data_IF_087297505139
#
_entry.id   IF_087297505139
#
_cell.length_a   1.000
_cell.length_b   1.000
_cell.length_c   1.000
_cell.angle_alpha   90.00
_cell.angle_beta   90.00
_cell.angle_gamma   90.00
#
_symmetry.space_group_name_H-M   'P 1'
#
loop_
_entity.id
_entity.type
_entity.pdbx_description
1 polymer ?
#
# COMPACT_ATOMS: atom_id res chain seq x y z
N UNK A 1 12.05 -3.47 24.25
CA UNK A 1 12.42 -3.25 22.78
C UNK A 1 11.22 -3.58 22.03
N UNK A 2 10.57 -3.30 21.12
CA UNK A 2 9.76 -3.25 20.36
C UNK A 2 10.72 -3.26 19.27
N UNK A 3 10.71 -4.49 18.68
CA UNK A 3 11.80 -5.06 17.28
C UNK A 3 10.59 -4.24 16.42
N UNK A 4 11.22 -3.54 15.53
CA UNK A 4 10.18 -2.44 14.35
C UNK A 4 10.33 -3.89 13.42
N UNK A 5 9.11 -3.65 12.74
CA UNK A 5 8.92 -5.02 11.71
C UNK A 5 10.24 -4.52 10.63
N UNK A 6 10.69 -5.66 9.96
CA UNK A 6 11.24 -5.51 9.03
C UNK A 6 10.35 -4.73 7.83
N UNK A 7 10.76 -3.81 6.88
CA UNK A 7 10.01 -3.23 6.16
C UNK A 7 9.33 -3.80 5.34
N UNK A 8 9.23 -5.05 5.03
CA UNK A 8 7.83 -5.76 4.33
C UNK A 8 6.95 -6.61 5.39
N UNK A 9 7.41 -6.72 6.13
CA UNK A 9 6.35 -6.98 7.54
C UNK A 9 5.18 -5.82 7.73
N UNK A 10 5.61 -4.60 7.67
CA UNK A 10 4.71 -3.72 7.37
C UNK A 10 3.08 -4.13 6.33
N UNK A 11 3.70 -4.49 5.08
CA UNK A 11 2.86 -5.13 4.04
C UNK A 11 2.40 -6.30 4.46
N UNK A 12 3.02 -7.39 4.44
CA UNK A 12 2.65 -8.62 5.10
C UNK A 12 1.71 -8.96 6.49
N UNK A 13 2.58 -8.38 7.67
CA UNK A 13 2.17 -8.28 8.60
C UNK A 13 0.85 -8.00 9.39
N UNK A 14 0.40 -7.31 8.52
CA UNK A 14 -1.54 -6.78 9.09
C UNK A 14 -1.65 -7.39 8.38
N UNK A 15 -2.82 -7.52 9.54
CA UNK A 15 -4.66 -7.76 8.85
C UNK A 15 -5.23 -6.90 7.61
N UNK A 16 -5.12 -7.56 6.56
CA UNK A 16 -6.17 -6.58 5.46
C UNK A 16 -7.19 -6.95 5.73
N UNK A 17 -8.47 -5.97 5.18
CA UNK A 17 -9.41 -6.08 5.28
C UNK A 17 -10.42 -4.99 4.05
N UNK A 18 -11.15 -5.24 3.56
CA UNK A 18 -11.42 -5.06 2.08
C UNK A 18 -11.44 -3.16 2.27
N UNK A 19 -11.87 -2.58 3.63
CA UNK A 19 -12.10 -1.22 3.69
C UNK A 19 -10.38 -0.49 3.40
N UNK A 20 -9.45 -1.81 4.54
CA UNK A 20 -8.02 -1.01 4.25
C UNK A 20 -7.51 -0.72 3.05
N UNK A 21 -7.99 -1.85 1.91
CA UNK A 21 -7.58 -1.99 0.67
C UNK A 21 -8.09 -1.07 -0.19
N UNK A 22 -9.42 -0.42 0.29
CA UNK A 22 -9.84 0.49 -0.39
C UNK A 22 -9.39 1.65 -0.27
N UNK A 23 -8.84 2.34 0.97
CA UNK A 23 -8.69 2.80 1.36
C UNK A 23 -7.04 3.52 0.85
N UNK A 24 -6.11 2.20 0.61
CA UNK A 24 -4.50 2.48 0.36
C UNK A 24 -5.07 2.57 -1.23
N UNK A 25 -6.36 2.04 -1.99
CA UNK A 25 -6.11 2.44 -3.42
C UNK A 25 -6.37 3.94 -4.09
N UNK A 26 -7.66 4.38 -2.76
CA UNK A 26 -7.82 5.51 -2.85
C UNK A 26 -7.14 6.81 -2.67
N UNK A 27 -6.51 6.26 -1.74
CA UNK A 27 -4.65 7.51 -1.44
C UNK A 27 -3.63 6.89 -2.45
N UNK A 28 -4.04 5.97 -3.37
CA UNK A 28 -2.91 5.73 -4.52
C UNK A 28 -3.22 6.73 -5.68
N UNK A 29 -4.61 6.79 -6.34
CA UNK A 29 -5.26 7.49 -6.64
C UNK A 29 -4.35 9.16 -6.60
N UNK A 30 -4.81 9.65 -5.30
CA UNK A 30 -4.15 10.94 -4.89
C UNK A 30 -2.74 10.89 -5.16
N UNK A 31 -1.83 9.96 -4.87
CA UNK A 31 -0.61 10.32 -4.76
C UNK A 31 -0.40 9.99 -6.36
N UNK A 32 -0.89 9.55 -7.38
CA UNK A 32 -0.23 9.43 -8.59
C UNK A 32 -0.29 11.16 -9.34
N UNK A 33 -1.22 12.04 -9.12
CA UNK A 33 -1.47 13.70 -9.12
C UNK A 33 -0.19 14.06 -8.71
N UNK A 34 0.32 13.90 -7.73
CA UNK A 34 1.78 14.37 -7.14
C UNK A 34 2.45 14.77 -8.24
N UNK A 35 2.88 15.63 -7.86
CA UNK A 35 4.13 16.18 -9.58
C UNK A 35 5.31 15.70 -9.47
N UNK A 36 5.64 15.47 -8.09
CA UNK A 36 6.97 14.34 -7.99
C UNK A 36 6.61 12.82 -8.22
N UNK A 37 6.01 12.33 -8.46
CA UNK A 37 4.98 10.65 -8.61
C UNK A 37 5.94 10.42 -9.91
N UNK A 38 5.54 10.97 -10.92
CA UNK A 38 6.27 10.53 -12.01
C UNK A 38 8.22 10.18 -12.00
N UNK A 39 8.88 11.44 -11.84
CA UNK A 39 10.09 11.29 -11.53
C UNK A 39 10.23 9.73 -10.66
N UNK A 40 9.58 9.42 -9.24
CA UNK A 40 9.45 8.93 -8.73
C UNK A 40 9.99 7.20 -8.92
N UNK A 41 8.62 7.05 -10.37
CA UNK A 41 8.37 6.00 -10.44
C UNK A 41 9.83 5.67 -11.59
N UNK A 42 9.88 6.44 -12.26
CA UNK A 42 11.28 6.50 -13.27
C UNK A 42 12.33 5.95 -12.43
N UNK A 43 12.80 6.66 -11.15
CA UNK A 43 13.63 6.06 -10.07
C UNK A 43 13.59 4.60 -9.96
N UNK A 44 12.34 3.90 -9.95
CA UNK A 44 11.71 2.61 -9.94
C UNK A 44 12.03 1.81 -10.69
N UNK A 45 11.66 2.01 -11.84
CA UNK A 45 11.63 1.38 -12.70
C UNK A 45 11.90 0.29 -13.40
N UNK A 46 13.58 0.31 -12.96
CA UNK A 46 15.03 -1.02 -12.88
C UNK A 46 14.56 -1.83 -11.65
N UNK A 47 13.70 -1.67 -10.88
CA UNK A 47 13.76 -2.61 -9.80
C UNK A 47 12.57 -3.18 -9.65
N UNK A 48 11.62 -3.64 -10.38
CA UNK A 48 10.26 -4.30 -10.22
C UNK A 48 10.21 -5.39 -10.00
N UNK A 49 11.02 -5.89 -10.15
CA UNK A 49 12.05 -7.69 -10.21
C UNK A 49 11.78 -7.91 -8.96
N UNK A 50 12.24 -6.38 -7.70
CA UNK A 50 12.44 -6.57 -6.03
C UNK A 50 10.66 -6.54 -5.74
N UNK A 51 9.58 -6.63 -6.19
CA UNK A 51 8.33 -6.56 -6.19
C UNK A 51 7.62 -8.06 -6.14
N UNK A 52 7.29 -8.55 -5.01
CA UNK A 52 6.54 -10.00 -4.84
C UNK A 52 5.51 -9.91 -5.21
N UNK A 53 4.97 -9.41 -6.83
CA UNK A 53 3.71 -9.82 -7.16
C UNK A 53 2.72 -10.54 -6.99
N UNK A 54 3.39 -12.16 -7.49
CA UNK A 54 2.36 -13.06 -6.72
C UNK A 54 1.87 -13.21 -4.98
N UNK A 55 2.72 -13.09 -3.84
CA UNK A 55 2.54 -13.06 -3.14
C UNK A 55 0.91 -11.70 -2.63
N UNK A 56 1.57 -10.14 -3.32
CA UNK A 56 0.55 -8.82 -3.29
C UNK A 56 -0.80 -9.44 -3.74
N UNK A 57 -0.58 -10.28 -4.89
CA UNK A 57 -2.02 -10.34 -6.18
C UNK A 57 -3.01 -11.63 -5.05
N UNK A 58 -1.98 -13.11 -4.54
CA UNK A 58 -2.51 -13.67 -3.51
C UNK A 58 -3.40 -12.90 -2.58
N UNK A 59 -2.87 -11.73 -1.61
CA UNK A 59 -3.27 -11.27 -0.64
C UNK A 59 -4.30 -10.22 -0.79
N UNK A 60 -4.54 -9.61 -1.70
CA UNK A 60 -5.55 -8.81 -2.52
C UNK A 60 -6.65 -9.67 -3.36
N UNK A 61 -6.81 -10.62 -3.58
CA UNK A 61 -7.82 -11.59 -4.13
C UNK A 61 -8.46 -12.33 -2.58
N UNK A 62 -7.61 -12.47 -2.10
CA UNK A 62 -8.41 -13.39 -0.69
C UNK A 62 -8.95 -12.68 0.10
N UNK A 63 -8.65 -11.19 -0.03
CA UNK A 63 -9.10 -9.95 0.90
C UNK A 63 -10.47 -10.01 0.81
N UNK A 64 -10.63 -9.76 -0.95
CA UNK A 64 -11.79 -8.96 -2.03
C UNK A 64 -12.73 -9.92 -1.74
N UNK A 65 -12.43 -11.53 -2.18
CA UNK A 65 -13.04 -12.68 -2.81
C UNK A 65 -13.83 -12.16 -4.21
N UNK A 66 -12.82 -11.69 -4.85
CA UNK A 66 -13.07 -11.02 -6.14
C UNK A 66 -11.72 -10.47 -6.95
N UNK A 67 -11.43 -10.40 -8.53
CA UNK A 67 -10.38 -9.93 -9.10
C UNK A 67 -10.52 -9.01 -9.70
N UNK A 68 -11.96 -8.26 -9.81
CA UNK A 68 -12.49 -7.15 -10.27
C UNK A 68 -12.31 -5.94 -9.70
N UNK A 69 -11.92 -5.02 -10.05
CA UNK A 69 -11.74 -3.43 -9.59
C UNK A 69 -10.26 -3.67 -8.60
N UNK A 70 -9.62 -4.57 -8.53
CA UNK A 70 -8.61 -4.96 -7.45
C UNK A 70 -6.72 -4.26 -7.83
N UNK A 71 -6.88 -4.08 -8.90
CA UNK A 71 -5.59 -3.93 -9.56
C UNK A 71 -5.24 -2.41 -9.28
N UNK A 72 -6.11 -1.71 -8.80
CA UNK A 72 -5.40 -0.50 -7.98
C UNK A 72 -4.90 -1.00 -6.59
N UNK A 73 -5.41 -1.75 -5.95
CA UNK A 73 -5.06 -2.28 -4.79
C UNK A 73 -3.89 -3.16 -4.38
N UNK A 74 -3.54 -3.75 -5.70
CA UNK A 74 -2.02 -4.16 -6.02
C UNK A 74 -1.17 -3.35 -6.36
N UNK A 75 -2.01 -1.91 -7.18
CA UNK A 75 -0.64 -0.94 -7.53
C UNK A 75 -0.21 -0.08 -6.16
N UNK A 76 -0.98 -0.04 -5.23
CA UNK A 76 -0.68 1.11 -4.40
C UNK A 76 0.20 -0.12 -3.20
N UNK A 77 0.14 -1.40 -2.99
CA UNK A 77 1.06 -1.93 -2.07
C UNK A 77 2.39 -2.41 -3.63
N UNK A 78 2.43 -2.72 -4.40
CA UNK A 78 3.39 -2.89 -4.96
C UNK A 78 4.16 -1.74 -4.94
N UNK A 79 3.72 -0.06 -4.75
CA UNK A 79 4.46 1.08 -4.55
C UNK A 79 5.35 1.16 -3.48
N UNK A 80 4.21 1.19 -2.42
CA UNK A 80 5.07 1.10 -1.08
C UNK A 80 6.02 -0.38 -1.30
N UNK A 81 5.55 -1.36 -1.55
CA UNK A 81 6.72 -2.37 -1.32
C UNK A 81 8.44 -2.28 -2.06
N UNK A 82 8.03 -1.59 -3.35
CA UNK A 82 9.76 -1.09 -4.11
C UNK A 82 9.83 0.02 -3.24
N UNK A 83 9.42 0.82 -2.45
CA UNK A 83 9.80 2.32 -1.42
C UNK A 83 10.60 1.49 -0.19
N UNK A 84 9.70 0.14 0.63
CA UNK A 84 10.67 -0.28 1.64
C UNK A 84 11.83 -1.42 1.07
N UNK A 85 11.74 -1.74 -0.30
CA UNK A 85 12.68 -2.60 -0.93
C UNK A 85 13.99 -1.77 -1.50
N UNK A 86 13.87 -0.59 -1.56
CA UNK A 86 14.88 0.12 -2.34
C UNK A 86 14.61 1.64 -1.94
N UNK A 87 15.11 1.59 -0.73
CA UNK A 87 14.88 3.37 0.12
C UNK A 87 16.24 4.13 -0.33
N UNK A 88 17.10 3.27 -0.91
CA UNK A 88 18.69 3.79 -1.48
C UNK A 88 18.38 4.31 -2.63
N UNK A 89 17.46 4.26 -3.51
CA UNK A 89 16.81 5.24 -4.73
C UNK A 89 15.94 6.16 -4.51
N UNK A 90 15.52 6.65 -3.06
CA UNK A 90 14.50 7.51 -2.98
C UNK A 90 14.99 8.60 -2.02
N UNK A 91 14.78 9.80 -2.15
CA UNK A 91 14.81 10.97 -1.38
C UNK A 91 13.76 10.49 -0.05
N UNK A 92 13.79 11.07 0.56
CA UNK A 92 12.85 10.59 2.16
C UNK A 92 11.04 11.21 1.95
N UNK A 93 11.67 12.38 0.83
CA UNK A 93 10.28 13.01 0.66
C UNK A 93 9.72 11.99 -0.39
N UNK A 94 9.63 11.37 -1.43
CA UNK A 94 9.68 10.43 -2.10
C UNK A 94 9.46 8.75 -1.94
N UNK A 95 10.14 9.09 -0.51
CA UNK A 95 9.81 7.29 0.00
C UNK A 95 8.59 7.57 1.08
N UNK A 96 8.14 8.98 1.50
CA UNK A 96 6.91 9.52 2.63
C UNK A 96 5.83 9.24 1.40
N UNK A 97 6.42 10.01 -0.04
CA UNK A 97 4.85 9.73 -1.02
C UNK A 97 4.60 8.50 -1.45
N UNK A 98 5.40 7.50 -1.64
CA UNK A 98 4.91 6.43 -1.82
C UNK A 98 4.77 5.51 -0.89
N UNK A 99 4.89 5.64 0.35
CA UNK A 99 4.13 5.05 1.83
C UNK A 99 3.25 5.88 2.05
N UNK A 100 2.05 6.66 1.65
CA UNK A 100 1.22 7.23 2.13
C UNK A 100 -0.17 6.01 1.86
N UNK A 101 -0.02 5.62 0.44
CA UNK A 101 -1.34 4.59 0.11
C UNK A 101 -1.04 3.53 1.58
N UNK A 102 -0.15 3.06 1.59
CA UNK A 102 -0.37 2.13 2.95
C UNK A 102 0.03 2.66 4.04
N UNK A 103 0.31 3.36 4.60
CA UNK A 103 -0.39 4.24 5.94
C UNK A 103 -1.80 4.69 5.71
N UNK A 104 -2.30 5.30 4.55
CA UNK A 104 -3.92 5.22 4.55
C UNK A 104 -4.70 3.85 4.89
N UNK A 105 -4.21 2.44 4.66
CA UNK A 105 -4.50 1.24 4.91
C UNK A 105 -4.39 0.61 6.23
N UNK A 106 -2.99 0.81 6.77
CA UNK A 106 -3.19 1.21 8.09
C UNK A 106 -3.57 1.39 9.35
N UNK A 107 -3.68 2.84 8.40
CA UNK A 107 -4.87 3.51 9.20
C UNK A 107 -6.58 3.39 9.31
N UNK A 108 -6.99 2.94 8.41
CA UNK A 108 -8.16 2.30 8.15
C UNK A 108 -8.27 1.29 8.79
N UNK A 109 -9.78 1.30 10.08
CA UNK A 109 -9.91 0.47 10.60
C UNK A 109 -11.37 0.13 9.96
N UNK A 110 -11.70 -1.37 10.48
CA UNK A 110 -13.32 -0.85 10.57
C UNK A 110 -13.80 -0.17 11.56
N UNK A 111 -14.85 0.87 10.56
CA UNK A 111 -15.13 2.05 10.75
C UNK A 111 -16.35 1.70 11.92
N UNK A 112 -15.87 1.97 13.11
CA UNK A 112 -16.95 1.98 14.29
C UNK A 112 -18.52 2.92 13.79
N UNK A 113 -18.55 3.11 12.78
CA UNK A 113 -19.89 3.48 12.25
C UNK A 113 -20.90 2.23 12.41
N UNK A 114 -20.61 1.27 12.65
CA UNK A 114 -21.71 0.17 13.17
C UNK A 114 -22.23 0.22 14.77
N UNK A 115 -21.59 0.75 15.41
CA UNK A 115 -22.18 1.29 16.77
C UNK A 115 -22.99 2.78 17.34
N UNK A 116 -23.36 3.44 15.67
CA UNK A 116 -24.15 4.47 16.08
C UNK A 116 -25.37 4.27 15.34
N UNK A 117 -26.01 3.06 15.29
CA UNK A 117 -27.39 3.07 15.00
C UNK A 117 -28.35 2.17 15.40
N UNK A 118 -27.74 1.76 16.86
CA UNK A 118 -28.33 0.75 17.61
C UNK A 118 -28.09 1.33 19.55
N UNK A 119 -28.85 2.59 19.27
CA UNK A 119 -28.89 3.16 20.65
C UNK A 119 -30.49 4.40 20.21
#
# INVERSE_FOLDING_TARGET
MEKSPTPLERIFGIEWTPERLQAAAASYEMVQSHTSFNSTVVRLASRTDRVDMPSLRALVTRTMGRVEGTYWMVAALAMAHLALSCPELLTEEQTSLLLTPLTAGEKSGPSDRVLAHAA
#
